data_IF_710665178339
#
_entry.id   IF_710665178339
#
_cell.length_a   1.000
_cell.length_b   1.000
_cell.length_c   1.000
_cell.angle_alpha   90.00
_cell.angle_beta   90.00
_cell.angle_gamma   90.00
#
_symmetry.space_group_name_H-M   'P 1'
#
loop_
_entity.id
_entity.type
_entity.pdbx_description
1 polymer ?
#
# COMPACT_ATOMS: atom_id res chain seq x y z
N UNK A 1 -35.14 48.62 7.92
CA UNK A 1 -33.85 48.51 8.38
C UNK A 1 -33.90 47.26 9.35
N UNK A 2 -33.30 46.17 8.94
CA UNK A 2 -33.89 44.78 9.57
C UNK A 2 -32.28 44.46 10.32
N UNK A 3 -32.29 44.75 11.46
CA UNK A 3 -31.38 44.35 12.11
C UNK A 3 -31.52 42.41 12.45
N UNK A 4 -30.46 41.51 12.31
CA UNK A 4 -30.54 40.15 12.72
C UNK A 4 -29.48 40.14 13.63
N UNK A 5 -30.55 39.30 14.57
CA UNK A 5 -30.21 39.03 16.05
C UNK A 5 -28.92 37.93 16.29
N UNK A 6 -28.17 37.99 16.93
CA UNK A 6 -27.36 37.07 17.32
C UNK A 6 -28.23 36.30 17.93
N UNK A 7 -28.33 34.41 17.72
CA UNK A 7 -28.72 33.84 18.74
C UNK A 7 -27.56 33.12 19.50
N UNK A 8 -27.38 33.35 20.64
CA UNK A 8 -26.37 32.36 21.48
C UNK A 8 -27.31 31.35 21.90
N UNK A 9 -27.40 30.33 21.42
CA UNK A 9 -27.18 28.37 21.67
C UNK A 9 -26.66 28.46 23.32
N UNK A 10 -27.49 27.97 24.25
CA UNK A 10 -27.00 27.64 25.36
C UNK A 10 -27.13 26.00 24.98
N UNK A 11 -25.60 25.36 24.92
CA UNK A 11 -25.44 23.75 25.34
C UNK A 11 -25.92 23.37 27.05
N UNK A 12 -26.69 22.91 26.72
CA UNK A 12 -27.20 22.32 28.01
C UNK A 12 -25.79 20.73 28.48
N UNK A 13 -25.12 21.20 29.78
CA UNK A 13 -24.54 20.51 30.69
C UNK A 13 -25.22 18.94 30.97
N UNK A 14 -23.84 18.06 30.23
CA UNK A 14 -23.85 17.10 29.84
C UNK A 14 -23.09 16.44 31.48
N UNK A 15 -24.06 15.41 32.32
CA UNK A 15 -23.36 15.11 33.37
C UNK A 15 -22.94 13.74 32.81
N UNK A 16 -20.93 14.14 33.00
CA UNK A 16 -20.43 13.03 33.12
C UNK A 16 -20.30 12.43 34.57
N UNK A 17 -21.02 10.90 34.20
CA UNK A 17 -20.98 10.05 35.53
C UNK A 17 -19.20 9.67 35.39
N UNK A 18 -19.25 10.18 36.56
CA UNK A 18 -17.95 9.74 37.48
C UNK A 18 -17.86 7.71 37.32
N UNK A 19 -17.01 7.43 36.32
CA UNK A 19 -16.95 5.99 36.29
C UNK A 19 -15.51 5.95 37.26
N UNK A 20 -15.78 5.52 38.57
CA UNK A 20 -14.73 5.42 39.17
C UNK A 20 -14.28 3.73 38.99
N UNK A 21 -13.05 2.91 38.75
CA UNK A 21 -12.78 1.87 39.18
C UNK A 21 -12.91 0.75 38.13
N UNK A 22 -12.69 0.98 36.86
CA UNK A 22 -12.33 0.10 35.86
C UNK A 22 -10.62 -0.52 35.80
N UNK A 23 -9.82 -0.09 36.58
CA UNK A 23 -8.66 -0.79 36.30
C UNK A 23 -8.52 -1.75 35.21
N UNK A 24 -7.53 -1.26 33.85
CA UNK A 24 -7.92 -1.69 32.94
C UNK A 24 -6.91 -3.40 33.13
N UNK A 25 -7.22 -4.51 32.66
CA UNK A 25 -6.54 -5.51 32.90
C UNK A 25 -5.25 -5.45 32.34
N UNK A 26 -4.34 -5.18 33.19
CA UNK A 26 -2.59 -5.36 32.91
C UNK A 26 -2.52 -6.07 31.54
N UNK A 27 -2.54 -4.85 30.51
CA UNK A 27 -2.08 -5.46 29.12
C UNK A 27 -1.07 -6.03 29.24
N UNK A 28 -0.64 -7.55 29.25
CA UNK A 28 0.50 -7.95 29.25
C UNK A 28 1.12 -7.50 27.99
N UNK A 29 2.18 -6.73 28.27
CA UNK A 29 3.07 -5.96 27.03
C UNK A 29 3.73 -7.38 26.40
N UNK A 30 3.34 -7.66 25.34
CA UNK A 30 4.02 -8.17 24.25
C UNK A 30 4.65 -7.06 23.69
N UNK A 31 5.65 -6.52 24.45
CA UNK A 31 6.55 -5.94 24.25
C UNK A 31 7.14 -7.50 22.72
N UNK A 32 6.56 -6.87 21.72
CA UNK A 32 7.16 -7.56 20.60
C UNK A 32 8.88 -6.84 20.57
N UNK A 33 9.65 -7.10 20.69
CA UNK A 33 11.19 -7.10 20.40
C UNK A 33 11.02 -7.39 19.13
N UNK A 34 10.31 -6.34 18.32
CA UNK A 34 10.98 -5.74 16.95
C UNK A 34 12.33 -5.25 17.16
N UNK A 35 13.22 -6.51 17.32
CA UNK A 35 14.68 -6.29 17.38
C UNK A 35 14.94 -6.49 15.95
N UNK A 36 15.90 -5.42 15.50
CA UNK A 36 16.65 -5.26 14.46
C UNK A 36 16.65 -6.46 13.92
N UNK A 37 15.86 -7.32 13.23
CA UNK A 37 16.22 -8.28 12.13
C UNK A 37 16.54 -7.25 10.87
N UNK A 38 17.91 -7.37 10.57
CA UNK A 38 18.60 -6.55 9.33
C UNK A 38 17.90 -6.23 8.43
N UNK A 39 17.78 -5.20 7.72
CA UNK A 39 17.21 -4.98 6.83
C UNK A 39 17.06 -6.52 5.68
N UNK A 40 18.17 -6.98 5.82
CA UNK A 40 18.87 -8.77 5.07
C UNK A 40 18.13 -9.75 4.87
N UNK A 41 17.68 -9.81 6.80
CA UNK A 41 16.87 -10.99 7.17
C UNK A 41 15.61 -11.02 6.96
N UNK A 42 15.09 -9.71 6.68
CA UNK A 42 13.81 -9.27 6.37
C UNK A 42 13.33 -9.55 4.60
N UNK A 43 14.62 -9.42 3.95
CA UNK A 43 15.05 -9.66 2.62
C UNK A 43 14.75 -11.20 2.47
N UNK A 44 15.44 -11.61 3.38
CA UNK A 44 15.67 -13.69 3.11
C UNK A 44 14.42 -13.83 3.48
N UNK A 45 13.82 -13.53 4.52
CA UNK A 45 12.29 -14.06 5.41
C UNK A 45 11.25 -14.01 3.81
N UNK A 46 11.43 -12.60 3.38
CA UNK A 46 10.49 -12.73 2.07
C UNK A 46 10.72 -13.28 0.76
N UNK A 47 12.01 -13.89 0.77
CA UNK A 47 12.07 -14.35 -0.36
C UNK A 47 11.71 -15.88 0.13
N UNK A 48 11.96 -16.50 1.05
CA UNK A 48 11.52 -17.67 1.71
C UNK A 48 9.92 -17.65 1.29
N UNK A 49 9.19 -16.98 2.25
CA UNK A 49 7.59 -17.06 1.87
C UNK A 49 7.84 -16.93 0.24
N UNK A 50 7.78 -16.11 -0.49
CA UNK A 50 7.79 -16.37 -2.12
C UNK A 50 7.83 -17.64 -2.40
N UNK A 51 9.06 -18.30 -2.01
CA UNK A 51 8.69 -18.94 -2.36
C UNK A 51 8.45 -21.08 -1.99
N UNK A 52 8.20 -20.10 -0.79
CA UNK A 52 7.06 -21.59 -0.13
C UNK A 52 5.57 -21.04 -0.64
N UNK A 53 5.25 -20.26 -1.10
CA UNK A 53 4.28 -19.63 -1.87
C UNK A 53 3.92 -20.63 -3.45
N UNK A 54 4.96 -20.24 -3.85
CA UNK A 54 5.19 -20.72 -4.68
C UNK A 54 5.28 -22.14 -5.35
N UNK A 55 5.66 -22.61 -4.33
CA UNK A 55 5.73 -24.01 -4.39
C UNK A 55 4.38 -24.87 -4.00
N UNK A 56 3.92 -24.07 -2.72
CA UNK A 56 2.03 -24.31 -2.16
C UNK A 56 1.62 -24.39 -3.54
N UNK A 57 1.93 -23.49 -4.36
CA UNK A 57 0.53 -23.36 -6.18
C UNK A 57 0.79 -24.46 -6.72
N UNK A 58 2.03 -24.66 -6.74
CA UNK A 58 2.62 -25.84 -8.10
C UNK A 58 2.31 -27.00 -7.52
N UNK A 59 2.33 -27.40 -5.54
CA UNK A 59 1.39 -28.80 -5.43
C UNK A 59 0.35 -28.45 -5.60
N UNK A 60 -0.26 -27.52 -5.39
CA UNK A 60 -2.16 -27.25 -5.90
C UNK A 60 -2.31 -27.44 -7.22
N UNK A 61 -1.31 -27.21 -8.01
CA UNK A 61 -1.70 -27.20 -9.61
C UNK A 61 -1.37 -29.12 -9.87
N UNK A 62 -0.06 -29.63 -9.29
CA UNK A 62 -0.19 -30.78 -9.51
C UNK A 62 -1.60 -31.89 -8.56
N UNK A 63 -1.89 -31.37 -7.80
CA UNK A 63 -3.19 -32.12 -7.29
C UNK A 63 -4.32 -32.17 -7.78
N UNK A 64 -4.66 -30.61 -8.62
CA UNK A 64 -5.65 -30.35 -9.38
C UNK A 64 -5.60 -31.06 -10.70
N UNK A 65 -4.31 -31.53 -11.41
CA UNK A 65 -4.10 -32.62 -12.27
C UNK A 65 -4.12 -33.74 -12.17
N UNK A 66 -4.17 -34.12 -10.96
CA UNK A 66 -4.26 -35.58 -10.65
C UNK A 66 -5.83 -35.99 -10.20
N UNK A 67 -6.61 -35.21 -10.23
CA UNK A 67 -8.70 -35.29 -10.17
C UNK A 67 -8.90 -35.33 -11.68
N UNK A 68 -8.00 -34.82 -12.73
CA UNK A 68 -8.67 -34.54 -13.68
C UNK A 68 -8.38 -35.79 -14.73
N UNK A 69 -7.18 -36.22 -14.40
CA UNK A 69 -6.44 -37.55 -14.87
C UNK A 69 -7.22 -38.91 -14.53
N UNK A 70 -8.00 -38.72 -13.03
CA UNK A 70 -8.84 -39.72 -12.37
C UNK A 70 -10.01 -40.03 -13.35
N UNK A 71 -10.91 -39.09 -13.19
CA UNK A 71 -11.93 -38.37 -14.27
C UNK A 71 -12.06 -39.52 -15.49
N UNK A 72 -10.85 -38.32 -15.89
CA UNK A 72 -10.64 -39.29 -17.39
C UNK A 72 -10.24 -40.49 -17.73
N UNK A 73 -9.58 -41.25 -16.76
CA UNK A 73 -9.64 -42.83 -16.91
C UNK A 73 -11.03 -43.45 -16.53
N UNK A 74 -11.63 -42.79 -15.62
CA UNK A 74 -13.33 -43.55 -15.53
C UNK A 74 -14.15 -43.49 -16.98
N UNK A 75 -13.74 -42.04 -17.38
CA UNK A 75 -14.71 -41.91 -18.50
C UNK A 75 -14.17 -43.33 -19.80
N UNK A 76 -13.18 -43.48 -19.83
CA UNK A 76 -13.13 -44.92 -20.79
C UNK A 76 -13.25 -45.97 -20.15
N UNK A 77 -13.64 -46.09 -19.25
CA UNK A 77 -13.78 -47.85 -18.33
C UNK A 77 -15.84 -47.69 -18.49
N UNK A 78 -16.25 -46.30 -19.11
CA UNK A 78 -18.30 -47.03 -19.37
C UNK A 78 -17.85 -48.00 -20.23
N UNK A 79 -18.35 -49.44 -19.90
CA UNK A 79 -18.33 -50.05 -21.27
C UNK A 79 -19.75 -49.82 -22.03
N UNK A 80 -19.77 -49.65 -23.06
CA UNK A 80 -20.77 -49.62 -24.48
C UNK A 80 -22.07 -49.91 -23.95
N UNK A 81 -22.77 -49.27 -22.63
CA UNK A 81 -24.20 -49.86 -23.39
C UNK A 81 -24.84 -49.88 -24.63
N UNK A 82 -25.20 -50.84 -24.96
CA UNK A 82 -25.86 -51.56 -26.07
C UNK A 82 -27.47 -50.77 -26.35
N UNK A 83 -27.72 -50.05 -27.05
CA UNK A 83 -28.88 -49.24 -27.93
C UNK A 83 -29.91 -50.28 -28.37
N UNK A 84 -30.61 -50.83 -26.69
CA UNK A 84 -31.43 -51.79 -26.95
C UNK A 84 -33.06 -51.10 -26.74
N UNK A 85 -33.62 -51.45 -28.08
CA UNK A 85 -34.81 -50.68 -28.67
C UNK A 85 -36.15 -51.54 -27.60
N UNK A 86 -36.55 -50.62 -27.06
CA UNK A 86 -37.98 -51.16 -27.00
C UNK A 86 -39.07 -49.76 -26.95
N UNK A 87 -39.76 -50.58 -27.60
CA UNK A 87 -40.63 -49.62 -28.57
C UNK A 87 -42.13 -50.43 -27.54
N UNK A 88 -42.95 -49.79 -26.77
CA UNK A 88 -43.83 -50.21 -25.75
C UNK A 88 -44.55 -49.05 -25.67
N UNK A 89 -45.62 -48.83 -26.43
CA UNK A 89 -47.40 -48.46 -26.73
C UNK A 89 -47.81 -47.58 -25.23
N UNK A 90 -48.17 -46.47 -25.76
CA UNK A 90 -49.22 -46.14 -25.49
C UNK A 90 -50.33 -46.20 -24.56
N UNK A 91 -50.92 -45.16 -23.52
CA UNK A 91 -51.64 -45.46 -23.01
C UNK A 91 -52.45 -44.07 -22.75
N UNK A 92 -53.65 -43.81 -23.21
CA UNK A 92 -54.56 -42.46 -23.21
C UNK A 92 -54.82 -41.95 -21.41
N UNK A 93 -54.93 -40.88 -21.09
CA UNK A 93 -56.00 -40.38 -20.65
C UNK A 93 -56.20 -40.42 -19.30
N UNK A 94 -56.16 -39.26 -18.80
CA UNK A 94 -57.41 -38.46 -17.90
C UNK A 94 -56.65 -36.75 -17.00
N UNK A 95 -57.58 -35.94 -17.59
CA UNK A 95 -57.85 -34.92 -16.79
C UNK A 95 -57.88 -35.37 -15.36
N UNK A 96 -57.62 -34.38 -14.75
CA UNK A 96 -57.97 -33.30 -13.44
C UNK A 96 -57.25 -32.69 -12.61
N UNK A 97 -58.01 -31.53 -12.56
CA UNK A 97 -57.69 -30.31 -11.17
C UNK A 97 -56.24 -29.30 -11.30
N UNK A 98 -57.35 -28.26 -11.34
CA UNK A 98 -56.55 -26.70 -11.30
C UNK A 98 -56.20 -26.67 -9.90
N UNK A 99 -54.80 -26.98 -9.54
CA UNK A 99 -54.41 -26.39 -7.92
C UNK A 99 -53.72 -25.19 -8.00
N UNK A 100 -53.80 -24.28 -7.76
CA UNK A 100 -52.72 -23.06 -8.02
C UNK A 100 -51.66 -23.91 -7.16
N UNK A 101 -50.97 -25.00 -7.29
CA UNK A 101 -49.69 -25.04 -5.82
C UNK A 101 -48.66 -23.89 -6.61
N UNK A 102 -48.13 -23.36 -5.47
CA UNK A 102 -46.90 -22.67 -5.66
C UNK A 102 -45.77 -23.40 -5.44
N UNK A 103 -45.37 -24.15 -6.69
CA UNK A 103 -44.11 -24.88 -6.77
C UNK A 103 -43.99 -24.30 -7.72
N UNK A 104 -43.19 -23.30 -7.09
CA UNK A 104 -41.93 -22.30 -7.79
C UNK A 104 -40.71 -23.24 -8.21
N UNK A 105 -40.82 -23.46 -9.45
CA UNK A 105 -40.23 -24.30 -10.20
C UNK A 105 -38.69 -23.67 -9.64
N UNK A 106 -37.54 -24.65 -9.24
CA UNK A 106 -36.52 -23.61 -8.79
C UNK A 106 -35.47 -24.36 -10.30
N UNK A 107 -35.72 -23.40 -10.95
CA UNK A 107 -34.83 -23.02 -12.68
C UNK A 107 -33.43 -22.85 -11.60
N UNK A 108 -32.89 -24.01 -12.51
CA UNK A 108 -31.25 -24.10 -11.72
C UNK A 108 -30.72 -23.08 -12.31
N UNK A 109 -30.16 -22.04 -11.81
CA UNK A 109 -29.30 -20.83 -12.39
C UNK A 109 -28.37 -21.16 -12.40
N UNK A 110 -28.17 -21.47 -13.72
CA UNK A 110 -26.84 -21.61 -14.43
C UNK A 110 -26.27 -20.54 -14.61
N UNK A 111 -26.21 -18.90 -13.54
CA UNK A 111 -25.16 -17.81 -14.21
C UNK A 111 -24.05 -17.59 -13.23
N UNK A 112 -23.82 -18.40 -12.17
CA UNK A 112 -22.52 -18.16 -11.50
C UNK A 112 -21.41 -18.16 -12.07
N UNK A 113 -21.17 -18.76 -13.20
CA UNK A 113 -19.67 -18.51 -13.93
C UNK A 113 -19.27 -17.70 -13.96
N UNK A 114 -20.18 -16.59 -15.07
CA UNK A 114 -19.85 -15.39 -15.43
C UNK A 114 -19.04 -14.35 -14.41
N UNK A 115 -19.61 -14.23 -13.06
CA UNK A 115 -19.32 -13.00 -12.32
C UNK A 115 -18.10 -13.70 -11.87
N UNK A 116 -17.42 -14.73 -11.31
CA UNK A 116 -16.13 -15.22 -11.12
C UNK A 116 -15.62 -14.45 -12.41
N UNK A 117 -15.32 -14.89 -13.49
CA UNK A 117 -14.29 -14.18 -14.74
C UNK A 117 -13.87 -12.87 -14.32
N UNK A 118 -14.93 -12.06 -14.40
CA UNK A 118 -14.95 -10.58 -14.00
C UNK A 118 -13.94 -10.10 -13.27
N UNK A 119 -14.50 -10.46 -11.60
CA UNK A 119 -13.59 -10.40 -10.56
C UNK A 119 -12.10 -10.80 -10.69
N UNK A 120 -11.91 -11.92 -11.31
CA UNK A 120 -10.73 -12.50 -11.97
C UNK A 120 -9.74 -11.22 -12.44
N UNK A 121 -10.00 -10.75 -13.66
CA UNK A 121 -9.65 -10.01 -14.56
C UNK A 121 -9.41 -8.66 -13.78
N UNK A 122 -10.24 -8.11 -13.47
CA UNK A 122 -10.15 -6.95 -12.42
C UNK A 122 -9.30 -7.04 -10.98
N UNK A 123 -9.03 -7.91 -10.82
CA UNK A 123 -7.65 -8.44 -9.96
C UNK A 123 -6.80 -8.22 -10.41
N UNK A 124 -6.09 -9.14 -11.23
CA UNK A 124 -5.22 -8.92 -12.40
C UNK A 124 -4.74 -7.67 -13.55
N UNK A 125 -6.16 -6.56 -13.56
CA UNK A 125 -5.74 -5.18 -13.92
C UNK A 125 -5.08 -4.49 -12.89
N UNK A 126 -5.21 -4.86 -11.74
CA UNK A 126 -5.19 -3.91 -10.52
C UNK A 126 -3.13 -4.24 -10.23
N UNK A 127 -3.30 -5.84 -10.24
CA UNK A 127 -2.12 -6.53 -9.99
C UNK A 127 -0.85 -5.78 -10.92
N UNK A 128 -1.71 -5.55 -12.45
CA UNK A 128 -0.40 -5.33 -13.35
C UNK A 128 -0.14 -3.31 -12.93
N UNK A 129 -1.16 -2.84 -13.03
CA UNK A 129 -1.16 -1.39 -12.90
C UNK A 129 -0.22 -1.36 -11.32
N UNK A 130 -0.51 -1.98 -10.24
CA UNK A 130 0.99 -2.03 -9.38
C UNK A 130 2.54 -2.36 -9.77
N UNK A 131 2.31 -3.17 -10.44
CA UNK A 131 3.72 -3.60 -11.68
C UNK A 131 4.40 -2.28 -11.99
N UNK A 132 2.82 -1.97 -12.74
CA UNK A 132 3.68 -0.68 -13.63
C UNK A 132 3.89 0.26 -13.02
N UNK A 133 3.29 0.82 -12.57
CA UNK A 133 3.37 1.99 -11.40
C UNK A 133 4.74 1.63 -10.60
N UNK A 134 4.92 0.51 -10.19
CA UNK A 134 6.65 -0.02 -9.62
C UNK A 134 7.62 0.29 -10.31
N UNK A 135 7.09 0.14 -11.54
CA UNK A 135 8.52 -0.03 -13.18
C UNK A 135 8.61 1.35 -13.02
N UNK A 136 7.94 2.08 -13.49
CA UNK A 136 8.25 3.68 -13.59
C UNK A 136 8.86 4.17 -12.50
N UNK A 137 8.66 3.82 -10.96
CA UNK A 137 8.99 4.51 -9.64
C UNK A 137 10.32 4.03 -9.70
N UNK A 138 11.02 3.01 -10.37
CA UNK A 138 12.12 2.19 -10.26
C UNK A 138 13.11 3.15 -11.30
N UNK A 139 12.06 3.16 -12.41
CA UNK A 139 13.43 3.87 -13.73
C UNK A 139 13.39 5.10 -13.58
N UNK A 140 12.65 5.61 -12.80
CA UNK A 140 12.97 7.15 -12.42
C UNK A 140 13.36 7.32 -11.46
N UNK A 141 13.67 6.47 -10.25
CA UNK A 141 14.66 6.40 -9.12
C UNK A 141 15.89 6.56 -9.42
N UNK A 142 16.50 5.93 -11.02
CA UNK A 142 17.85 5.56 -11.58
C UNK A 142 17.87 6.55 -12.13
N UNK A 143 17.02 7.45 -12.76
CA UNK A 143 17.25 8.67 -13.38
C UNK A 143 17.33 9.87 -12.44
N UNK A 144 16.89 9.43 -11.32
CA UNK A 144 17.54 10.87 -10.39
C UNK A 144 18.78 11.59 -10.06
N UNK A 145 19.65 12.31 -10.37
CA UNK A 145 20.65 12.77 -10.20
C UNK A 145 20.39 14.30 -8.93
N UNK A 146 21.23 13.67 -7.59
CA UNK A 146 21.10 14.74 -6.83
C UNK A 146 21.68 16.01 -7.19
N UNK A 147 21.64 17.52 -6.66
CA UNK A 147 22.36 18.57 -7.28
C UNK A 147 23.86 18.25 -5.93
N UNK A 148 24.59 18.94 -6.61
CA UNK A 148 25.97 19.09 -6.02
C UNK A 148 25.81 20.14 -4.51
N UNK A 149 25.00 21.35 -5.24
CA UNK A 149 24.80 22.04 -4.34
C UNK A 149 23.25 22.43 -3.97
N UNK A 150 22.56 22.70 -2.96
CA UNK A 150 21.18 23.08 -2.38
C UNK A 150 21.20 24.02 -2.06
N UNK A 151 20.29 25.12 -2.36
CA UNK A 151 19.47 26.49 -1.96
C UNK A 151 18.55 26.52 -0.60
N UNK A 152 18.65 26.90 0.54
CA UNK A 152 17.86 27.11 1.25
C UNK A 152 17.22 28.40 1.61
N UNK A 153 15.97 28.69 1.95
CA UNK A 153 15.42 29.73 2.14
C UNK A 153 15.33 30.30 3.30
N UNK A 154 16.21 31.25 4.67
CA UNK A 154 15.96 31.30 5.35
C UNK A 154 15.11 32.88 5.90
N UNK A 155 14.51 32.16 6.60
CA UNK A 155 13.40 33.28 7.24
C UNK A 155 13.86 34.61 8.27
N UNK A 156 14.57 34.06 9.11
CA UNK A 156 15.13 34.94 9.56
C UNK A 156 16.30 35.86 9.43
N UNK A 157 16.20 37.19 10.00
CA UNK A 157 16.89 38.49 9.27
C UNK A 157 18.17 38.16 9.60
N UNK A 158 19.13 38.45 8.48
CA UNK A 158 18.72 39.03 7.47
C UNK A 158 18.38 37.66 6.59
N UNK A 159 16.96 37.81 6.08
CA UNK A 159 16.19 36.81 5.19
C UNK A 159 16.92 36.83 3.74
N UNK A 160 17.25 35.71 2.92
CA UNK A 160 18.30 35.46 2.31
C UNK A 160 18.02 33.97 2.04
N UNK A 161 18.77 33.63 0.76
CA UNK A 161 19.54 32.48 0.47
C UNK A 161 20.63 32.05 0.50
N UNK A 162 20.58 31.04 0.87
CA UNK A 162 22.11 30.42 1.34
C UNK A 162 22.23 29.13 0.51
N UNK A 163 23.21 29.24 -0.41
CA UNK A 163 23.36 27.97 -0.99
C UNK A 163 24.68 26.86 -0.56
N UNK A 164 24.57 25.63 -0.12
CA UNK A 164 25.38 24.64 0.73
C UNK A 164 25.90 23.81 -0.42
N UNK A 165 26.86 22.82 -0.08
CA UNK A 165 27.21 21.59 -1.01
C UNK A 165 26.50 20.97 -0.09
N UNK A 166 25.94 19.71 -1.08
CA UNK A 166 25.15 18.50 -0.51
C UNK A 166 26.22 17.52 -0.30
N UNK A 167 26.25 16.77 0.79
CA UNK A 167 26.28 15.86 1.56
C UNK A 167 26.34 14.61 0.55
N UNK A 168 26.94 13.90 0.36
CA UNK A 168 26.63 12.68 0.53
C UNK A 168 27.85 11.77 0.55
N UNK A 169 27.69 10.27 1.69
CA UNK A 169 26.25 9.46 2.04
C UNK A 169 25.68 10.11 2.68
N UNK A 170 24.26 9.67 2.98
CA UNK A 170 23.06 9.84 3.71
C UNK A 170 23.30 9.48 5.20
N UNK A 171 23.23 10.25 6.24
CA UNK A 171 23.62 9.93 7.53
C UNK A 171 22.34 9.63 8.01
N UNK A 172 21.32 8.81 8.60
CA UNK A 172 20.49 8.54 8.88
C UNK A 172 19.98 9.26 10.17
N UNK A 173 20.81 9.57 11.05
CA UNK A 173 20.97 10.31 12.25
C UNK A 173 20.48 11.48 12.28
N UNK A 174 20.04 12.16 11.06
CA UNK A 174 19.66 13.91 11.22
C UNK A 174 18.37 13.30 10.53
N UNK A 175 17.63 12.55 10.49
CA UNK A 175 16.35 12.46 9.70
C UNK A 175 15.12 12.57 11.04
N UNK A 176 15.34 12.70 12.18
CA UNK A 176 14.51 13.01 13.46
C UNK A 176 14.44 14.75 13.37
N UNK A 177 15.48 15.13 12.92
CA UNK A 177 15.77 16.90 13.16
C UNK A 177 14.88 17.98 12.31
N UNK A 178 13.64 17.76 12.93
CA UNK A 178 12.70 18.82 11.88
C UNK A 178 12.73 20.24 12.75
N UNK A 179 12.52 20.83 13.84
CA UNK A 179 13.04 21.87 14.42
C UNK A 179 13.51 22.72 14.02
N UNK A 180 14.12 22.82 13.23
CA UNK A 180 15.39 23.95 12.40
C UNK A 180 15.77 23.80 11.43
N UNK A 181 15.63 22.97 10.41
CA UNK A 181 15.58 23.16 8.63
C UNK A 181 15.07 24.30 8.31
N UNK A 182 15.97 25.26 7.47
CA UNK A 182 14.82 25.94 6.26
C UNK A 182 14.32 25.23 5.62
N UNK A 183 13.74 25.87 4.72
CA UNK A 183 12.40 25.33 3.75
C UNK A 183 13.85 25.51 2.78
N UNK A 184 13.92 24.42 1.73
CA UNK A 184 14.24 24.16 0.18
C UNK A 184 14.27 25.49 -0.18
N UNK A 185 14.84 26.64 -1.04
CA UNK A 185 14.75 27.68 -1.98
C UNK A 185 13.71 27.31 -2.89
N UNK A 186 13.02 27.80 -3.84
CA UNK A 186 12.41 27.76 -5.08
C UNK A 186 13.02 28.32 -5.92
N UNK A 187 14.64 27.70 -6.19
CA UNK A 187 15.16 28.54 -7.35
C UNK A 187 15.21 27.45 -8.76
N UNK A 188 16.10 27.94 -9.40
CA UNK A 188 16.46 26.82 -10.35
C UNK A 188 17.32 25.57 -9.89
N UNK A 189 18.15 26.19 -8.93
CA UNK A 189 19.59 24.57 -8.51
C UNK A 189 18.50 23.69 -7.46
N UNK A 190 17.17 24.01 -7.15
CA UNK A 190 16.63 23.20 -7.01
C UNK A 190 15.31 22.48 -7.05
N UNK A 191 15.59 22.88 -8.63
CA UNK A 191 13.85 22.36 -9.27
C UNK A 191 13.99 21.50 -9.63
N UNK A 192 15.08 20.37 -10.08
CA UNK A 192 14.97 18.80 -9.75
C UNK A 192 14.69 18.28 -8.57
N UNK A 193 14.96 18.49 -7.82
CA UNK A 193 15.16 18.18 -6.48
C UNK A 193 13.36 18.11 -5.64
N UNK A 194 12.56 19.34 -6.38
CA UNK A 194 11.23 19.50 -6.22
C UNK A 194 10.61 18.73 -6.80
N UNK A 195 10.96 18.68 -7.93
CA UNK A 195 10.28 17.85 -9.56
C UNK A 195 10.18 16.41 -8.78
N UNK A 196 11.07 15.83 -8.20
CA UNK A 196 11.74 14.48 -7.92
C UNK A 196 10.66 14.15 -6.84
N UNK A 197 11.05 15.26 -5.99
CA UNK A 197 9.82 14.75 -4.58
C UNK A 197 8.32 15.00 -5.01
N UNK A 198 7.78 15.93 -5.89
CA UNK A 198 6.63 15.80 -6.21
C UNK A 198 6.24 14.83 -6.88
N UNK A 199 6.72 14.22 -8.03
CA UNK A 199 7.12 12.79 -8.52
C UNK A 199 6.78 11.72 -7.29
N UNK A 200 7.46 11.65 -6.65
CA UNK A 200 7.36 10.58 -5.41
C UNK A 200 5.90 10.68 -4.85
N UNK A 201 4.95 11.55 -4.33
CA UNK A 201 3.63 12.21 -4.12
C UNK A 201 3.09 11.47 -5.03
N UNK A 202 3.01 11.99 -6.12
CA UNK A 202 1.96 11.41 -7.09
C UNK A 202 2.14 9.88 -7.75
N UNK A 203 3.56 9.58 -7.79
CA UNK A 203 3.47 8.30 -7.58
C UNK A 203 2.79 7.14 -6.33
N UNK A 204 2.73 7.72 -4.55
CA UNK A 204 1.98 7.47 -3.93
C UNK A 204 0.25 7.56 -4.25
N UNK A 205 0.13 8.89 -4.69
CA UNK A 205 -1.08 8.68 -4.87
C UNK A 205 -1.75 7.94 -5.54
N UNK A 206 -0.66 7.77 -7.04
CA UNK A 206 -1.32 6.27 -8.33
C UNK A 206 -1.77 5.13 -7.66
N UNK A 207 -0.56 5.12 -6.72
CA UNK A 207 -1.14 3.37 -5.89
C UNK A 207 -2.39 3.52 -5.35
N UNK A 208 -2.47 4.37 -4.04
CA UNK A 208 -4.05 4.33 -3.83
C UNK A 208 -5.31 4.36 -4.61
N UNK A 209 -5.08 5.17 -5.47
CA UNK A 209 -6.44 5.21 -6.43
C UNK A 209 -5.98 3.75 -6.63
N UNK A 210 -5.58 2.50 -6.93
CA UNK A 210 -5.70 1.29 -7.53
C UNK A 210 -6.90 0.82 -6.39
N UNK A 211 -7.93 0.11 -6.73
CA UNK A 211 -8.65 -0.42 -6.23
C UNK A 211 -7.94 -2.05 -5.97
N UNK A 212 -8.30 -2.32 -4.66
CA UNK A 212 -7.90 -4.02 -4.17
C UNK A 212 -8.93 -4.70 -4.06
N UNK A 213 -10.45 -4.49 -4.39
CA UNK A 213 -11.56 -5.04 -4.37
C UNK A 213 -11.11 -6.37 -3.57
N UNK A 214 -11.22 -6.32 -2.44
CA UNK A 214 -10.63 -6.65 -0.99
C UNK A 214 -9.90 -7.82 -1.21
N UNK A 215 -9.21 -7.72 -1.98
CA UNK A 215 -8.08 -8.79 -2.28
C UNK A 215 -6.55 -8.75 -1.26
N UNK A 216 -6.59 -9.29 -0.59
CA UNK A 216 -5.53 -8.88 0.31
C UNK A 216 -4.19 -9.08 -0.38
N UNK A 217 -3.57 -10.13 -1.30
CA UNK A 217 -2.16 -9.53 -2.66
C UNK A 217 -2.62 -8.34 -2.99
N UNK A 218 -3.59 -7.60 -3.10
CA UNK A 218 -3.56 -6.79 -4.08
C UNK A 218 -3.50 -5.78 -2.67
N UNK A 219 -3.90 -5.29 -1.28
CA UNK A 219 -3.69 -4.63 -0.76
C UNK A 219 -2.12 -4.61 -0.72
N UNK A 220 -1.38 -5.67 0.17
CA UNK A 220 -0.17 -6.05 0.29
C UNK A 220 1.00 -5.41 -0.52
N UNK A 221 0.68 -5.68 -2.19
CA UNK A 221 1.58 -5.21 -3.06
C UNK A 221 1.65 -3.77 -3.21
N UNK A 222 0.02 -3.13 -2.97
CA UNK A 222 -0.14 -1.81 -3.14
C UNK A 222 0.76 -1.36 -1.72
N UNK A 223 0.74 -1.73 -0.59
CA UNK A 223 1.24 -1.01 1.10
C UNK A 223 2.86 -1.08 0.53
N UNK A 224 3.13 -2.32 0.01
CA UNK A 224 4.93 -2.77 -0.27
C UNK A 224 5.38 -1.45 -1.12
N UNK A 225 4.52 -1.02 -2.22
CA UNK A 225 5.26 0.02 -3.16
C UNK A 225 4.92 1.25 -2.37
N UNK A 226 3.78 1.77 -1.76
CA UNK A 226 3.67 2.74 -1.12
C UNK A 226 5.14 2.93 -0.08
N UNK A 227 5.17 2.05 0.90
CA UNK A 227 6.44 2.16 1.85
C UNK A 227 7.32 2.26 1.03
N UNK A 228 8.03 1.68 0.00
CA UNK A 228 9.28 2.06 -0.68
C UNK A 228 9.26 3.64 -0.97
N UNK A 229 8.54 3.67 -1.58
CA UNK A 229 8.70 5.50 -2.11
C UNK A 229 8.64 6.16 -0.98
N UNK A 230 8.08 6.19 -0.14
CA UNK A 230 8.17 6.83 1.05
C UNK A 230 9.66 6.77 1.37
N UNK A 231 9.91 5.67 1.43
CA UNK A 231 11.59 5.46 1.80
C UNK A 231 12.44 6.13 1.67
N UNK A 232 12.54 6.14 0.19
CA UNK A 232 13.18 7.38 -1.06
C UNK A 232 13.02 8.47 -0.75
N UNK A 233 11.46 8.84 -0.50
CA UNK A 233 10.99 10.25 -0.31
C UNK A 233 11.93 10.43 0.79
N UNK A 234 11.91 10.01 2.48
CA UNK A 234 12.57 10.41 2.95
C UNK A 234 13.91 9.82 3.43
N UNK A 235 15.04 9.47 2.45
CA UNK A 235 16.24 9.21 1.78
C UNK A 235 16.28 10.59 1.56
N UNK A 236 15.69 11.04 0.41
CA UNK A 236 16.09 12.57 -0.32
C UNK A 236 16.02 13.50 0.98
N UNK A 237 14.87 13.39 1.18
CA UNK A 237 14.87 14.47 2.41
C UNK A 237 15.75 14.91 3.34
N UNK A 238 16.10 13.50 4.21
CA UNK A 238 16.73 13.44 5.03
C UNK A 238 18.67 13.81 4.13
N UNK A 239 18.97 13.85 3.19
CA UNK A 239 20.19 14.14 2.42
C UNK A 239 20.18 15.90 2.37
N UNK A 240 19.28 16.32 2.20
CA UNK A 240 18.65 18.06 2.09
C UNK A 240 19.11 18.20 3.48
N UNK A 241 18.42 17.55 4.66
CA UNK A 241 18.42 18.12 6.18
C UNK A 241 19.41 18.00 6.41
N UNK A 242 20.37 16.61 5.98
CA UNK A 242 21.67 16.40 7.16
C UNK A 242 22.75 17.38 6.00
N UNK A 243 22.86 17.92 4.85
CA UNK A 243 23.51 18.97 4.31
C UNK A 243 23.33 20.45 5.08
N UNK A 244 22.40 20.37 5.38
CA UNK A 244 22.12 22.28 6.07
C UNK A 244 22.73 21.64 7.16
N UNK A 245 22.39 20.73 8.47
CA UNK A 245 22.80 20.37 9.73
C UNK A 245 24.55 20.53 9.76
N UNK A 246 25.08 19.73 8.89
CA UNK A 246 26.73 20.02 8.77
C UNK A 246 26.95 21.26 8.41
N UNK A 247 26.58 21.64 7.58
CA UNK A 247 26.94 23.19 7.32
C UNK A 247 26.36 23.86 8.67
N UNK A 248 25.26 24.19 9.41
CA UNK A 248 25.37 24.86 10.92
C UNK A 248 26.34 24.30 11.52
N UNK A 249 27.26 22.87 11.88
CA UNK A 249 28.31 22.86 12.90
C UNK A 249 29.63 22.96 12.34
N UNK A 250 29.46 23.52 11.25
CA UNK A 250 30.81 23.70 10.33
C UNK A 250 31.04 25.68 10.69
N UNK A 251 29.95 26.11 10.68
CA UNK A 251 29.65 27.50 10.76
C UNK A 251 29.80 27.99 12.77
N UNK A 252 29.12 26.79 13.27
CA UNK A 252 29.69 26.85 14.47
C UNK A 252 31.12 26.47 15.24
N UNK A 253 31.62 25.68 14.61
CA UNK A 253 33.12 25.42 14.67
C UNK A 253 34.15 26.56 14.38
N UNK A 254 33.64 27.25 13.36
CA UNK A 254 34.67 28.27 12.62
C UNK A 254 34.28 29.48 13.77
N UNK A 255 33.58 29.84 14.38
CA UNK A 255 32.99 30.96 15.16
C UNK A 255 33.81 30.87 16.22
N UNK A 256 33.59 29.71 17.42
CA UNK A 256 34.38 29.32 18.23
C UNK A 256 36.04 29.60 18.14
N UNK A 257 36.58 28.91 17.05
CA UNK A 257 37.98 29.05 16.85
C UNK A 257 38.34 30.64 16.89
N UNK A 258 37.66 31.57 16.07
CA UNK A 258 37.71 32.95 16.25
C UNK A 258 38.33 33.54 17.32
N UNK A 259 37.51 33.20 18.65
CA UNK A 259 37.36 34.24 20.18
C UNK A 259 38.58 33.66 20.68
N UNK A 260 39.48 32.49 20.38
CA UNK A 260 41.01 32.06 21.23
C UNK A 260 41.55 33.32 20.87
N UNK A 261 42.13 33.83 19.59
CA UNK A 261 43.13 34.32 19.03
C UNK A 261 43.84 36.31 19.60
N UNK A 262 42.90 36.35 20.26
CA UNK A 262 42.82 37.67 21.98
C UNK A 262 43.46 37.28 22.84
N UNK A 263 44.24 36.77 23.63
CA UNK A 263 44.64 36.22 24.62
C UNK A 263 46.13 36.36 24.68
#
# INVERSE_FOLDING_TARGET
MTSYYRGSHPYPNSPYLHSKDRQPPQSSSYQYSAGELGEQEWQQLWHTRVTEEQKRRAEYQEMQGQDQAGEERDRWRQPQAQPGTYEHARSRARSHSRGPSRDRLSRPSLAPNKARSENDLRIQQSLHAIEDISSQFNDFQRGFVLPSTISFQISSPPAGIVTISTISPYDRKYADSDSNVPKLAYDSTNRNLHAYLESLEGFISKLDDVKSWDVEDVRGRRKAGIKKIQEERDRVEGIWKASWLKHVEEQGASSNNRKGFWN
#
